data_IF_181852989165
#
_entry.id   IF_181852989165
#
_cell.length_a   1.000
_cell.length_b   1.000
_cell.length_c   1.000
_cell.angle_alpha   90.00
_cell.angle_beta   90.00
_cell.angle_gamma   90.00
#
_symmetry.space_group_name_H-M   'P 1'
#
loop_
_entity.id
_entity.type
_entity.pdbx_description
1 polymer ?
#
# COMPACT_ATOMS: atom_id res chain seq x y z
N UNK A 1 -61.83 16.71 25.39
CA UNK A 1 -61.13 16.64 24.09
C UNK A 1 -59.84 16.29 24.23
N UNK A 2 -59.06 14.76 23.73
CA UNK A 2 -57.99 14.44 23.70
C UNK A 2 -57.47 14.68 22.29
N UNK A 3 -56.18 14.83 22.09
CA UNK A 3 -55.53 15.20 20.58
C UNK A 3 -54.48 15.09 20.81
N UNK A 4 -53.79 13.98 21.15
CA UNK A 4 -52.21 13.74 20.37
C UNK A 4 -51.84 14.70 19.41
N UNK A 5 -50.59 15.37 19.25
CA UNK A 5 -49.56 15.25 17.96
C UNK A 5 -47.86 15.69 18.48
N UNK A 6 -47.19 14.80 19.16
CA UNK A 6 -45.93 14.95 19.34
C UNK A 6 -45.14 13.58 18.61
N UNK A 7 -45.53 13.27 17.78
CA UNK A 7 -44.41 11.90 17.52
C UNK A 7 -43.94 11.83 15.93
N UNK A 8 -43.06 12.97 15.61
CA UNK A 8 -42.03 13.26 14.44
C UNK A 8 -40.90 13.10 14.83
N UNK A 9 -39.81 13.13 15.22
CA UNK A 9 -38.75 13.14 15.40
C UNK A 9 -37.89 12.79 15.24
N UNK A 10 -38.68 11.23 15.43
CA UNK A 10 -37.25 9.90 15.44
C UNK A 10 -37.06 9.56 14.12
N UNK A 11 -38.27 9.23 13.39
CA UNK A 11 -38.14 8.55 12.51
C UNK A 11 -37.10 9.25 11.02
N UNK A 12 -36.88 10.57 11.32
CA UNK A 12 -35.98 11.42 10.13
C UNK A 12 -34.43 11.11 10.47
N UNK A 13 -33.97 11.19 12.05
CA UNK A 13 -32.63 11.06 12.26
C UNK A 13 -32.73 9.76 12.18
N UNK A 14 -33.43 8.79 12.12
CA UNK A 14 -33.05 7.15 11.82
C UNK A 14 -32.97 7.06 10.28
N UNK A 15 -33.28 7.52 9.54
CA UNK A 15 -33.28 7.48 7.77
C UNK A 15 -31.71 8.26 7.88
N UNK A 16 -32.07 9.35 8.27
CA UNK A 16 -30.93 10.13 7.91
C UNK A 16 -29.40 9.36 8.08
N UNK A 17 -29.31 8.90 9.29
CA UNK A 17 -28.29 8.28 9.76
C UNK A 17 -28.21 6.72 8.61
N UNK A 18 -28.99 5.84 8.48
CA UNK A 18 -28.74 5.22 7.19
C UNK A 18 -28.30 5.46 6.28
N UNK A 19 -28.81 6.52 5.76
CA UNK A 19 -27.95 7.06 4.25
C UNK A 19 -26.69 7.40 4.56
N UNK A 20 -26.89 8.15 5.68
CA UNK A 20 -25.00 8.43 5.61
C UNK A 20 -23.94 7.39 5.76
N UNK A 21 -24.80 5.95 6.90
CA UNK A 21 -23.91 5.04 6.77
C UNK A 21 -23.70 4.35 5.59
N UNK A 22 -24.57 4.26 4.19
CA UNK A 22 -24.66 3.84 3.24
C UNK A 22 -23.68 4.61 2.28
N UNK A 23 -24.04 5.98 2.33
CA UNK A 23 -22.64 6.47 1.45
C UNK A 23 -21.66 6.44 1.91
N UNK A 24 -21.17 6.16 3.25
CA UNK A 24 -19.71 5.71 3.74
C UNK A 24 -19.11 4.47 3.15
N UNK A 25 -19.78 3.14 3.13
CA UNK A 25 -19.84 2.44 2.81
C UNK A 25 -20.04 2.01 1.65
N UNK A 26 -20.30 2.79 0.48
CA UNK A 26 -20.26 3.04 -0.84
C UNK A 26 -18.97 3.98 -1.20
N UNK A 27 -18.36 4.72 -0.26
CA UNK A 27 -17.39 5.28 -0.51
C UNK A 27 -16.21 4.16 -0.78
N UNK A 28 -15.86 3.74 0.62
CA UNK A 28 -15.03 2.47 1.02
C UNK A 28 -14.90 1.29 -0.02
N UNK A 29 -15.68 1.35 -0.47
CA UNK A 29 -15.80 0.14 -1.30
C UNK A 29 -14.99 0.96 -3.13
N UNK A 30 -16.10 1.71 -3.59
CA UNK A 30 -15.44 2.67 -4.56
C UNK A 30 -13.71 2.71 -4.04
N UNK A 31 -13.04 3.00 -3.12
CA UNK A 31 -11.85 3.51 -2.94
C UNK A 31 -11.03 1.74 -3.12
N UNK A 32 -11.88 0.80 -2.68
CA UNK A 32 -11.31 -0.85 -2.86
C UNK A 32 -11.06 -1.25 -4.54
N UNK A 33 -12.39 -0.77 -4.77
CA UNK A 33 -12.36 -0.72 -6.29
C UNK A 33 -11.51 -0.80 -7.17
N UNK A 34 -10.92 0.72 -6.89
CA UNK A 34 -9.94 1.91 -7.66
C UNK A 34 -8.68 0.84 -7.25
N UNK A 35 -8.00 0.19 -6.57
CA UNK A 35 -6.66 -0.40 -6.28
C UNK A 35 -7.59 -1.85 -6.95
N UNK A 36 -8.49 -2.40 -6.29
CA UNK A 36 -8.18 -3.75 -6.66
C UNK A 36 -8.34 -4.25 -8.29
N UNK A 37 -8.96 -2.95 -9.40
CA UNK A 37 -8.75 -2.93 -10.72
C UNK A 37 -7.20 -3.04 -11.22
N UNK A 38 -6.66 -2.19 -10.42
CA UNK A 38 -4.90 -2.23 -10.87
C UNK A 38 -4.49 -3.86 -10.53
N UNK A 39 -4.78 -3.96 -9.45
CA UNK A 39 -4.19 -5.51 -8.76
C UNK A 39 -5.03 -6.40 -8.44
N UNK A 40 -6.12 -6.85 -9.49
CA UNK A 40 -7.15 -7.84 -8.94
C UNK A 40 -6.81 -8.92 -8.22
N UNK A 41 -5.52 -9.47 -8.46
CA UNK A 41 -5.17 -10.75 -8.15
C UNK A 41 -5.28 -10.58 -6.44
N UNK A 42 -4.37 -9.51 -5.58
CA UNK A 42 -4.27 -9.30 -4.21
C UNK A 42 -5.69 -8.87 -3.52
N UNK A 43 -5.40 -9.11 -2.40
CA UNK A 43 -6.58 -8.82 -1.17
C UNK A 43 -6.13 -7.46 -0.77
N UNK A 44 -7.53 -6.86 -1.14
CA UNK A 44 -7.41 -5.34 -0.77
C UNK A 44 -8.80 -5.41 0.60
N UNK A 45 -8.39 -4.32 1.49
CA UNK A 45 -9.34 -3.73 2.19
C UNK A 45 -9.31 -2.10 2.17
N UNK A 46 -10.56 -1.46 2.76
CA UNK A 46 -10.58 -0.38 3.24
C UNK A 46 -11.67 0.30 4.07
N UNK A 47 -10.90 0.72 5.20
CA UNK A 47 -11.82 0.71 6.68
C UNK A 47 -11.67 2.39 6.99
N UNK A 48 -12.85 3.26 7.69
CA UNK A 48 -13.18 3.97 8.68
C UNK A 48 -12.74 3.93 9.88
N UNK A 49 -11.91 4.46 10.26
CA UNK A 49 -11.49 4.80 12.23
C UNK A 49 -12.55 5.47 12.85
N UNK A 50 -12.48 4.78 13.97
CA UNK A 50 -13.25 5.91 15.41
C UNK A 50 -13.82 7.39 15.29
N UNK A 51 -12.36 7.93 14.56
CA UNK A 51 -12.21 9.43 14.16
C UNK A 51 -13.41 9.89 12.99
N UNK A 52 -14.14 8.93 12.74
CA UNK A 52 -14.89 8.85 11.45
C UNK A 52 -14.26 10.26 9.91
N UNK A 53 -12.81 10.05 9.99
CA UNK A 53 -12.11 10.99 9.07
C UNK A 53 -11.05 10.00 8.58
N UNK A 54 -10.43 9.23 9.15
CA UNK A 54 -9.42 8.20 8.33
C UNK A 54 -9.90 7.04 8.08
N UNK A 55 -9.91 7.30 6.43
CA UNK A 55 -9.75 5.66 5.69
C UNK A 55 -8.34 5.17 5.48
N UNK A 56 -8.33 4.53 5.79
CA UNK A 56 -7.53 3.39 5.98
C UNK A 56 -7.18 2.42 4.97
N UNK A 57 -6.62 2.09 4.22
CA UNK A 57 -6.35 1.35 2.60
C UNK A 57 -5.08 0.32 3.08
N UNK A 58 -5.84 -1.33 3.28
CA UNK A 58 -4.32 -2.10 3.03
C UNK A 58 -4.99 -3.04 2.31
N UNK A 59 -3.70 -3.88 1.97
CA UNK A 59 -3.18 -5.18 1.23
C UNK A 59 -2.54 -6.20 1.82
N UNK A 60 -2.68 -7.49 2.19
CA UNK A 60 -2.31 -8.59 3.09
C UNK A 60 -0.59 -8.80 2.43
N UNK A 61 -0.18 -8.56 1.14
CA UNK A 61 0.69 -8.60 0.26
C UNK A 61 2.03 -8.42 1.35
N UNK A 62 2.58 -7.86 2.25
CA UNK A 62 3.41 -7.89 2.96
C UNK A 62 3.06 -6.91 3.97
N UNK A 63 1.74 -7.29 4.78
CA UNK A 63 1.45 -6.42 6.55
C UNK A 63 1.00 -5.05 6.16
N UNK A 64 0.39 -4.74 4.96
CA UNK A 64 0.26 -3.07 4.86
C UNK A 64 0.77 -2.70 3.81
N UNK A 65 1.89 -2.71 3.07
CA UNK A 65 2.80 -2.57 1.80
C UNK A 65 2.04 -2.58 0.88
N UNK A 66 1.88 -0.80 0.12
CA UNK A 66 1.26 -0.90 -0.85
C UNK A 66 2.02 -1.40 -2.47
N UNK A 67 2.31 -2.20 -3.22
CA UNK A 67 3.26 -2.22 -4.12
C UNK A 67 3.36 -0.87 -5.08
N UNK A 68 4.06 -0.62 -5.98
CA UNK A 68 4.33 0.76 -6.42
C UNK A 68 3.78 1.00 -8.07
N UNK A 69 2.92 -0.03 -8.50
CA UNK A 69 2.01 -0.51 -9.48
C UNK A 69 0.73 0.15 -9.28
N UNK A 70 0.36 0.07 -7.95
CA UNK A 70 -1.23 0.54 -7.68
C UNK A 70 -0.70 1.57 -7.08
N UNK A 71 -1.99 3.11 -8.03
CA UNK A 71 -1.97 3.78 -7.36
C UNK A 71 -3.03 4.26 -6.96
N UNK A 72 -2.84 5.34 -5.68
CA UNK A 72 -3.82 5.33 -4.56
C UNK A 72 -5.00 6.29 -4.96
N UNK A 73 -6.18 6.13 -4.18
CA UNK A 73 -7.27 6.81 -4.50
C UNK A 73 -7.05 8.14 -3.43
N UNK A 74 -7.87 9.20 -3.50
CA UNK A 74 -7.89 10.12 -2.83
C UNK A 74 -8.34 9.79 -1.27
N UNK A 75 -7.88 10.32 -0.19
CA UNK A 75 -8.22 10.49 1.17
C UNK A 75 -7.95 9.29 1.68
N UNK A 76 -6.72 8.67 1.36
CA UNK A 76 -6.57 7.22 2.22
C UNK A 76 -5.44 7.22 3.12
N UNK A 77 -5.10 6.68 3.95
CA UNK A 77 -4.51 6.89 5.02
C UNK A 77 -3.70 5.42 4.85
N UNK A 78 -2.21 4.97 5.15
CA UNK A 78 -1.91 3.71 4.84
C UNK A 78 -1.37 3.44 6.10
N UNK A 79 -0.60 2.11 6.97
CA UNK A 79 -0.25 1.55 7.72
C UNK A 79 1.34 2.00 7.80
N UNK A 80 1.48 2.14 9.03
CA UNK A 80 3.02 2.33 9.08
C UNK A 80 3.95 1.70 8.69
N UNK A 81 5.28 1.69 8.36
CA UNK A 81 6.13 0.36 7.90
C UNK A 81 6.30 -0.59 9.41
N UNK A 82 5.83 -1.67 9.16
CA UNK A 82 6.38 -2.38 10.72
C UNK A 82 5.95 -3.79 10.46
N UNK A 83 7.06 -4.79 10.86
CA UNK A 83 6.66 -6.23 10.64
C UNK A 83 5.45 -6.45 11.62
N UNK A 84 4.17 -7.30 10.29
CA UNK A 84 3.19 -7.72 10.90
C UNK A 84 3.30 -9.60 10.74
N UNK A 85 2.20 -10.26 11.50
CA UNK A 85 2.33 -11.39 11.34
C UNK A 85 1.21 -12.07 9.91
N UNK A 86 2.60 -12.98 9.01
CA UNK A 86 1.87 -13.13 7.44
C UNK A 86 0.75 -13.43 7.21
N UNK A 87 0.03 -13.87 8.11
CA UNK A 87 -1.44 -14.77 8.10
C UNK A 87 -2.00 -13.67 8.23
N UNK A 88 -1.88 -12.42 8.58
CA UNK A 88 -2.82 -11.53 9.07
C UNK A 88 -3.53 -10.73 7.76
N UNK A 89 -5.05 -11.27 7.29
CA UNK A 89 -5.71 -10.87 6.52
C UNK A 89 -5.47 -9.71 5.90
N UNK A 90 -6.08 -9.09 5.05
CA UNK A 90 -6.33 -7.61 4.51
C UNK A 90 -7.41 -7.13 5.75
N UNK A 91 -8.65 -7.73 5.53
CA UNK A 91 -9.69 -7.33 6.89
C UNK A 91 -8.93 -7.14 7.93
N UNK A 92 -8.52 -8.17 8.69
CA UNK A 92 -7.65 -8.21 10.29
C UNK A 92 -6.59 -6.65 10.07
N UNK A 93 -5.78 -6.34 9.28
CA UNK A 93 -4.61 -5.63 9.06
C UNK A 93 -5.64 -3.99 9.50
N UNK A 94 -6.89 -3.90 8.97
CA UNK A 94 -7.97 -2.64 9.50
C UNK A 94 -7.72 -2.60 10.77
N UNK A 95 -7.72 -3.35 11.78
CA UNK A 95 -7.48 -3.42 12.96
C UNK A 95 -9.52 -2.52 13.63
N UNK A 96 -9.39 -1.79 14.46
CA UNK A 96 -10.65 -1.31 14.71
C UNK A 96 -10.89 -0.45 13.93
N UNK A 97 -12.06 -0.39 12.91
CA UNK A 97 -12.90 0.64 12.07
C UNK A 97 -14.34 0.33 12.81
N UNK A 98 -15.15 1.55 11.74
CA UNK A 98 -16.66 1.57 12.06
C UNK A 98 -16.86 1.17 11.47
N UNK A 99 -16.41 1.09 9.70
CA UNK A 99 -16.95 0.91 8.68
C UNK A 99 -15.90 0.38 7.72
N UNK A 100 -15.87 -0.92 7.00
CA UNK A 100 -14.93 -1.58 6.39
C UNK A 100 -15.76 -1.97 4.62
N UNK A 101 -15.25 -2.24 3.94
CA UNK A 101 -15.34 -2.71 2.24
C UNK A 101 -13.62 -3.75 2.01
N UNK A 102 -13.89 -4.77 1.49
CA UNK A 102 -12.50 -5.58 0.93
C UNK A 102 -13.21 -6.34 -0.09
N UNK A 103 -12.32 -6.39 -1.47
CA UNK A 103 -12.04 -7.52 -2.70
C UNK A 103 -11.13 -8.19 -2.06
N UNK A 104 -11.93 -10.05 -2.44
CA UNK A 104 -11.37 -10.99 -2.60
C UNK A 104 -10.55 -11.09 -4.06
N UNK A 105 -8.96 -11.80 -3.68
CA UNK A 105 -8.51 -12.27 -4.92
C UNK A 105 -9.14 -12.86 -5.80
N UNK A 106 -9.27 -12.00 -7.17
CA UNK A 106 -9.53 -12.87 -8.30
C UNK A 106 -11.02 -12.61 -8.49
N UNK A 107 -11.63 -11.74 -7.50
CA UNK A 107 -13.39 -12.09 -7.77
C UNK A 107 -13.67 -10.78 -8.69
N UNK A 108 -14.70 -10.76 -9.36
CA UNK A 108 -14.89 -10.06 -10.73
C UNK A 108 -15.16 -8.21 -9.61
N UNK A 109 -14.64 -7.40 -10.90
CA UNK A 109 -14.39 -5.99 -10.29
C UNK A 109 -15.11 -5.12 -11.72
N UNK A 110 -16.35 -4.31 -11.30
CA UNK A 110 -17.11 -3.54 -12.14
C UNK A 110 -15.97 -2.78 -12.64
N UNK A 111 -16.33 -2.23 -13.97
CA UNK A 111 -15.72 -1.13 -14.80
C UNK A 111 -15.34 0.44 -14.17
N UNK A 112 -14.96 1.48 -14.14
CA UNK A 112 -15.06 2.19 -13.40
C UNK A 112 -16.13 3.06 -13.88
N UNK A 113 -17.09 3.77 -12.79
CA UNK A 113 -18.20 4.71 -13.15
C UNK A 113 -17.43 6.01 -13.09
N UNK A 114 -18.61 7.05 -13.14
CA UNK A 114 -17.56 8.05 -13.66
C UNK A 114 -17.61 8.72 -12.16
N UNK A 115 -18.62 8.11 -11.11
CA UNK A 115 -18.32 8.74 -9.52
C UNK A 115 -16.80 7.80 -8.50
N UNK A 116 -16.29 7.08 -9.36
CA UNK A 116 -14.87 6.27 -9.30
C UNK A 116 -13.94 7.09 -9.03
N UNK A 117 -12.84 7.25 -7.83
CA UNK A 117 -11.74 7.72 -8.03
C UNK A 117 -10.66 7.99 -8.83
N UNK A 118 -10.23 8.65 -9.35
CA UNK A 118 -8.82 8.75 -10.43
C UNK A 118 -7.81 8.45 -9.86
N UNK A 119 -7.42 7.54 -10.17
CA UNK A 119 -6.18 6.54 -9.48
C UNK A 119 -4.77 7.95 -10.08
N UNK A 120 -3.95 7.56 -8.45
CA UNK A 120 -2.95 8.51 -7.93
C UNK A 120 -3.09 9.88 -7.50
N UNK A 121 -4.48 10.70 -7.38
CA UNK A 121 -4.86 11.66 -6.59
C UNK A 121 -4.28 11.29 -5.31
N UNK A 122 -3.98 10.12 -4.55
CA UNK A 122 -4.12 10.00 -3.35
C UNK A 122 -2.20 9.31 -2.52
N UNK A 123 -1.33 9.84 -4.18
CA UNK A 123 -0.08 9.36 -3.35
C UNK A 123 1.13 9.97 -2.29
N UNK A 124 0.35 11.19 -1.74
CA UNK A 124 1.15 11.90 -0.99
C UNK A 124 0.54 10.97 0.56
N UNK A 125 -0.10 9.75 0.96
CA UNK A 125 -0.48 8.84 1.88
C UNK A 125 1.20 7.97 1.70
N UNK A 126 1.84 8.04 0.85
CA UNK A 126 2.99 7.31 0.84
C UNK A 126 3.96 8.15 1.44
N UNK A 127 3.94 9.52 1.89
CA UNK A 127 5.12 10.30 2.16
C UNK A 127 5.21 10.10 4.13
N UNK A 128 6.03 11.18 4.21
CA UNK A 128 6.56 11.60 5.63
C UNK A 128 7.38 10.26 6.00
N UNK A 129 7.71 9.30 5.58
CA UNK A 129 8.89 8.60 6.04
C UNK A 129 9.83 8.68 6.14
N UNK A 130 10.79 8.26 7.13
CA UNK A 130 11.91 8.92 8.00
C UNK A 130 13.21 7.94 7.40
N UNK A 131 14.08 8.58 6.83
CA UNK A 131 15.20 7.05 6.16
C UNK A 131 16.38 8.22 6.74
N UNK A 132 17.38 8.09 7.62
CA UNK A 132 18.85 8.96 7.79
C UNK A 132 19.43 8.37 6.51
N UNK A 133 20.38 9.27 6.26
CA UNK A 133 21.36 8.98 4.87
C UNK A 133 20.86 8.44 3.68
N UNK A 134 19.60 8.41 3.29
CA UNK A 134 19.11 7.83 2.33
C UNK A 134 19.73 6.88 1.14
N UNK A 135 21.66 7.51 0.87
CA UNK A 135 22.24 7.26 -0.41
C UNK A 135 22.57 6.21 0.36
N UNK A 136 23.71 6.18 1.51
CA UNK A 136 24.36 5.33 2.54
C UNK A 136 23.19 3.97 2.71
N UNK A 137 22.33 4.35 3.39
CA UNK A 137 21.57 3.11 3.70
C UNK A 137 20.93 2.50 2.10
N UNK A 138 21.32 3.24 1.35
CA UNK A 138 20.85 2.00 -0.11
C UNK A 138 22.15 1.61 -0.59
N UNK A 139 23.22 1.74 -0.60
CA UNK A 139 24.47 1.36 -1.14
C UNK A 139 24.70 0.10 -0.17
N UNK A 140 24.09 0.16 1.38
CA UNK A 140 24.56 -0.82 2.03
C UNK A 140 23.60 -1.94 1.75
N UNK A 141 22.64 -1.94 2.12
CA UNK A 141 21.42 -2.99 1.76
C UNK A 141 21.34 -3.45 1.03
N UNK A 142 21.48 -2.74 -0.66
CA UNK A 142 21.90 -3.53 -1.68
C UNK A 142 23.26 -4.34 -2.07
N UNK A 143 24.03 -3.96 -1.16
CA UNK A 143 25.65 -4.49 -1.32
C UNK A 143 25.41 -5.96 -0.25
N UNK A 144 24.89 -5.68 1.05
CA UNK A 144 24.76 -7.20 1.54
C UNK A 144 23.94 -8.02 1.24
N UNK A 145 23.02 -8.08 0.02
CA UNK A 145 22.21 -9.08 -0.76
C UNK A 145 22.33 -9.88 -1.95
N UNK A 146 23.46 -10.59 -1.45
CA UNK A 146 24.34 -11.41 -2.78
C UNK A 146 22.82 -11.89 -4.19
N UNK A 147 21.78 -11.82 -3.46
CA UNK A 147 20.86 -12.30 -4.79
C UNK A 147 20.84 -11.46 -5.48
N UNK A 148 20.97 -10.14 -5.64
CA UNK A 148 20.05 -8.99 -6.23
C UNK A 148 21.40 -9.46 -7.54
N UNK A 149 20.63 -8.79 -8.64
CA UNK A 149 21.52 -8.94 -9.97
C UNK A 149 22.73 -7.68 -10.04
N UNK A 150 23.65 -7.70 -10.21
CA UNK A 150 24.56 -7.07 -10.54
C UNK A 150 24.46 -5.53 -10.82
N UNK A 151 23.56 -5.59 -11.41
CA UNK A 151 22.81 -4.41 -12.27
C UNK A 151 21.96 -3.63 -11.07
N UNK A 152 21.42 -3.64 -10.12
CA UNK A 152 20.39 -3.28 -9.05
C UNK A 152 21.87 -2.73 -8.65
N UNK A 153 23.08 -3.53 -7.89
CA UNK A 153 24.37 -2.56 -7.25
C UNK A 153 24.44 -1.49 -8.08
N UNK A 154 24.65 -1.45 -8.94
CA UNK A 154 25.27 -0.59 -9.96
C UNK A 154 24.33 0.77 -10.16
N UNK A 155 23.04 0.23 -9.79
CA UNK A 155 21.78 1.45 -10.33
C UNK A 155 21.45 2.15 -8.82
N UNK A 156 21.65 1.40 -8.02
CA UNK A 156 21.54 1.91 -6.74
C UNK A 156 22.59 2.36 -6.15
N UNK A 157 23.90 2.22 -6.80
CA UNK A 157 24.80 3.27 -6.55
C UNK A 157 25.25 4.78 -6.88
N UNK A 158 25.13 4.30 -8.51
CA UNK A 158 24.58 5.83 -9.05
C UNK A 158 23.10 6.37 -8.72
N UNK A 159 22.25 6.00 -7.95
CA UNK A 159 20.86 6.86 -7.88
C UNK A 159 21.58 7.39 -6.41
N UNK A 160 22.22 6.87 -5.30
CA UNK A 160 23.09 7.25 -3.99
C UNK A 160 23.98 8.04 -4.37
N UNK A 161 24.53 8.58 -5.18
CA UNK A 161 25.70 9.25 -6.03
C UNK A 161 24.79 10.71 -5.98
N UNK A 162 23.69 10.25 -6.77
CA UNK A 162 23.05 11.10 -8.07
C UNK A 162 23.79 11.51 -9.12
N UNK A 163 24.02 10.66 -9.51
CA UNK A 163 24.97 9.96 -11.18
C UNK A 163 24.03 9.41 -11.82
N UNK A 164 24.06 10.17 -13.21
CA UNK A 164 23.40 9.50 -14.24
C UNK A 164 23.77 7.89 -14.54
N UNK A 165 22.50 7.39 -14.38
CA UNK A 165 22.83 5.68 -15.32
C UNK A 165 22.65 5.83 -16.98
N UNK A 166 23.19 4.77 -17.07
CA UNK A 166 22.71 4.87 -19.19
C UNK A 166 21.23 4.12 -19.24
N UNK A 167 20.10 4.41 -20.26
CA UNK A 167 19.06 4.27 -20.75
C UNK A 167 18.89 2.74 -21.24
N UNK A 168 20.19 1.77 -21.19
CA UNK A 168 20.17 0.22 -21.21
C UNK A 168 20.64 -0.31 -19.86
N UNK A 169 21.52 0.40 -18.81
CA UNK A 169 21.08 -0.12 -17.09
C UNK A 169 19.65 -0.11 -16.84
N UNK A 170 19.19 1.03 -16.85
CA UNK A 170 17.88 1.47 -16.55
C UNK A 170 17.06 0.83 -16.80
N UNK A 171 16.56 0.56 -18.27
CA UNK A 171 16.16 -0.70 -18.88
C UNK A 171 16.47 -2.22 -18.62
N UNK A 172 17.48 -2.53 -18.33
CA UNK A 172 17.67 -4.01 -17.62
C UNK A 172 17.50 -3.88 -15.89
N UNK A 173 17.52 -2.90 -15.20
CA UNK A 173 17.01 -2.45 -13.95
C UNK A 173 15.64 -2.98 -14.02
N UNK A 174 15.05 -2.22 -14.68
CA UNK A 174 13.32 -2.63 -14.93
C UNK A 174 12.80 -3.68 -15.18
N UNK A 175 13.77 -4.47 -15.98
CA UNK A 175 13.03 -5.20 -16.38
C UNK A 175 13.58 -7.03 -15.20
N UNK A 176 14.55 -6.57 -14.43
CA UNK A 176 14.69 -7.02 -12.63
C UNK A 176 13.55 -7.11 -12.33
N UNK A 177 12.97 -5.58 -11.88
CA UNK A 177 11.63 -5.50 -11.48
C UNK A 177 10.26 -5.78 -11.60
N UNK A 178 10.20 -5.96 -13.03
CA UNK A 178 9.03 -6.57 -13.67
C UNK A 178 8.91 -8.20 -13.40
N UNK A 179 10.26 -8.74 -13.88
CA UNK A 179 10.09 -10.56 -13.13
C UNK A 179 10.36 -11.03 -11.79
N UNK A 180 10.59 -9.58 -10.71
CA UNK A 180 10.41 -9.77 -9.73
C UNK A 180 9.09 -9.82 -9.17
N UNK A 181 8.11 -8.63 -9.90
CA UNK A 181 6.95 -8.20 -8.95
C UNK A 181 6.00 -9.64 -10.50
N UNK A 182 6.87 -10.15 -11.23
CA UNK A 182 5.60 -11.32 -11.61
C UNK A 182 5.84 -12.41 -10.55
N UNK A 183 7.12 -12.68 -10.43
CA UNK A 183 7.35 -13.73 -9.63
C UNK A 183 6.24 -14.06 -7.89
N UNK A 184 6.43 -12.72 -7.63
CA UNK A 184 6.10 -12.50 -6.32
C UNK A 184 4.23 -12.83 -6.58
N UNK A 185 3.81 -11.67 -7.73
CA UNK A 185 2.09 -11.73 -7.60
C UNK A 185 1.60 -13.34 -8.07
N UNK A 186 2.74 -14.25 -9.06
CA UNK A 186 2.13 -15.12 -9.18
C UNK A 186 2.61 -16.37 -8.07
N UNK A 187 3.15 -16.14 -6.46
CA UNK A 187 2.95 -16.72 -5.84
C UNK A 187 2.31 -16.41 -4.54
N UNK A 188 1.51 -15.40 -4.93
CA UNK A 188 0.41 -15.35 -4.28
C UNK A 188 -0.63 -16.20 -3.92
N UNK A 189 -0.87 -16.49 -2.50
CA UNK A 189 -0.36 -15.97 -1.17
C UNK A 189 0.46 -16.31 -0.54
N UNK A 190 1.16 -17.70 -1.22
CA UNK A 190 2.40 -18.18 -0.71
C UNK A 190 3.70 -17.45 -1.35
N UNK A 191 3.79 -16.32 -1.68
CA UNK A 191 5.26 -16.03 -2.05
C UNK A 191 6.31 -15.96 -1.17
N UNK A 192 7.72 -16.29 -1.31
CA UNK A 192 8.54 -15.96 -0.05
C UNK A 192 8.59 -14.51 0.24
N UNK A 193 8.72 -13.95 1.52
CA UNK A 193 8.88 -12.68 1.91
C UNK A 193 10.27 -11.79 1.43
N UNK A 194 11.19 -13.01 1.34
CA UNK A 194 12.79 -12.34 0.71
C UNK A 194 12.52 -11.93 -0.52
N UNK A 195 11.47 -12.28 -1.23
CA UNK A 195 11.24 -11.31 -2.65
C UNK A 195 10.71 -10.48 -2.42
N UNK A 196 9.54 -10.70 -1.70
CA UNK A 196 8.34 -9.14 -1.72
C UNK A 196 10.04 -7.89 -0.88
N UNK A 197 10.11 -8.44 -0.05
CA UNK A 197 11.52 -7.43 0.37
C UNK A 197 12.35 -6.83 -1.18
N UNK A 198 12.84 -7.89 -1.67
CA UNK A 198 13.60 -7.14 -3.20
C UNK A 198 12.94 -6.37 -3.38
N UNK A 199 11.77 -6.91 -3.81
CA UNK A 199 10.38 -5.41 -4.62
C UNK A 199 10.91 -4.20 -3.97
N UNK A 200 10.48 -4.62 -2.84
CA UNK A 200 10.32 -3.42 -1.74
C UNK A 200 11.45 -2.29 -2.28
N UNK A 201 13.16 -2.78 -2.25
CA UNK A 201 14.19 -2.70 -2.28
C UNK A 201 14.01 -1.75 -4.14
N UNK A 202 13.61 -2.77 -5.01
CA UNK A 202 14.00 -2.21 -6.36
C UNK A 202 12.54 -0.86 -6.47
N UNK A 203 11.58 -1.10 -5.95
CA UNK A 203 10.72 -0.02 -5.98
C UNK A 203 11.16 1.23 -5.31
N UNK A 204 12.17 1.31 -4.27
CA UNK A 204 13.09 1.96 -4.02
C UNK A 204 13.75 3.22 -4.61
N UNK A 205 14.60 1.67 -5.66
CA UNK A 205 15.39 2.57 -6.35
C UNK A 205 14.56 2.78 -7.97
N UNK A 206 13.83 2.33 -7.89
CA UNK A 206 12.75 3.25 -9.43
C UNK A 206 12.32 4.17 -9.24
N UNK A 207 12.16 4.49 -8.11
CA UNK A 207 11.44 5.74 -7.44
C UNK A 207 12.33 6.92 -7.40
N UNK A 208 13.64 6.63 -7.48
CA UNK A 208 14.66 7.31 -7.24
C UNK A 208 15.40 7.68 -9.03
N UNK A 209 14.86 6.65 -9.59
CA UNK A 209 15.11 6.75 -11.37
C UNK A 209 14.28 8.37 -11.58
N UNK A 210 12.97 7.69 -11.48
CA UNK A 210 11.40 8.75 -11.43
C UNK A 210 11.76 10.17 -10.92
N UNK A 211 13.16 10.30 -9.65
CA UNK A 211 12.88 12.12 -8.90
C UNK A 211 12.37 11.96 -7.72
N UNK A 212 12.05 10.74 -7.09
CA UNK A 212 11.25 10.89 -5.82
C UNK A 212 11.45 10.43 -4.80
N UNK A 213 12.23 10.90 -3.89
CA UNK A 213 12.72 10.64 -2.99
C UNK A 213 11.83 10.16 -1.83
N UNK A 214 11.11 11.05 -1.99
CA UNK A 214 9.20 10.63 -0.85
C UNK A 214 9.27 9.26 -1.25
N UNK A 215 8.87 8.35 -2.58
CA UNK A 215 8.48 7.37 -2.81
C UNK A 215 9.79 6.47 -2.50
N UNK A 216 11.22 6.84 -2.63
CA UNK A 216 12.09 5.79 -2.20
C UNK A 216 12.01 5.85 -0.79
N UNK A 217 11.90 7.01 0.02
CA UNK A 217 11.80 6.18 1.52
C UNK A 217 10.65 5.97 1.86
N UNK A 218 9.52 5.47 1.29
CA UNK A 218 8.13 4.70 1.36
C UNK A 218 8.73 3.32 1.35
N UNK A 219 9.19 2.98 0.48
CA UNK A 219 9.65 1.60 -0.10
C UNK A 219 10.87 0.98 0.82
N UNK A 220 11.82 2.09 1.08
CA UNK A 220 12.98 1.77 2.13
C UNK A 220 12.67 1.39 3.55
N UNK A 221 11.67 2.34 3.56
CA UNK A 221 11.18 1.86 5.24
C UNK A 221 10.57 0.63 5.25
N UNK A 222 9.10 -0.06 4.66
CA UNK A 222 9.22 -0.66 4.50
C UNK A 222 9.97 -2.47 4.02
N UNK A 223 10.66 -2.16 3.30
CA UNK A 223 11.96 -2.74 3.48
C UNK A 223 12.75 -3.27 4.74
N UNK A 224 13.18 -2.27 5.43
CA UNK A 224 13.87 -2.11 6.62
C UNK A 224 12.81 -2.66 7.57
N UNK A 225 11.68 -2.12 7.83
CA UNK A 225 10.95 -2.68 8.73
C UNK A 225 10.50 -4.27 8.55
N UNK A 226 10.72 -4.87 7.28
CA UNK A 226 10.37 -6.43 7.31
C UNK A 226 11.01 -7.28 7.38
N UNK A 227 12.96 -6.81 6.80
CA UNK A 227 13.85 -7.58 6.94
C UNK A 227 15.14 -7.17 8.10
N UNK A 228 14.80 -6.24 9.15
CA UNK A 228 15.27 -5.74 10.44
C UNK A 228 14.57 -7.68 11.20
N UNK A 229 15.40 -8.42 11.27
CA UNK A 229 15.65 -9.44 12.44
C UNK A 229 15.04 -8.85 13.84
N UNK A 230 14.17 -8.69 14.19
CA UNK A 230 13.60 -8.82 15.98
C UNK A 230 15.08 -9.33 16.58
N UNK A 231 16.01 -9.28 16.66
CA UNK A 231 16.89 -9.35 17.79
C UNK A 231 15.88 -9.79 18.94
N UNK A 232 16.10 -10.80 19.44
CA UNK A 232 14.87 -11.60 20.84
C UNK A 232 15.42 -10.30 21.81
N UNK A 233 14.98 -9.63 22.53
CA UNK A 233 14.97 -9.70 24.02
C UNK A 233 14.90 -10.63 24.99
N UNK A 234 15.79 -11.68 25.00
CA UNK A 234 15.05 -12.61 25.83
C UNK A 234 15.33 -12.13 27.19
N UNK A 235 14.65 -11.90 28.19
CA UNK A 235 14.54 -11.74 29.52
C UNK A 235 16.00 -11.89 30.68
#
# INVERSE_FOLDING_TARGET
MAGNMAAGGTAGAGAGTAARRLAEHQDLQRKVDAVARQAPNLAWAAGLRDDETTTVLVTDLAGGWIPPTVKLPPGVALLDPAHRRRDTSAVDLLGAVIAAAAHQPNTYITEAGPNDPIPGSGERARYGQHIDELGPTLIDVTGANPRLPRIVQTVARAMARRSGVADNEIALFRQVVTETQARVLSAYPQHAPRDVADWMLLAAIDALIGGSEELARYHLAWYQAVTVRHGGVTP
#
